data_IF_741235573839
#
_entry.id   IF_741235573839
#
_cell.length_a   1.000
_cell.length_b   1.000
_cell.length_c   1.000
_cell.angle_alpha   90.00
_cell.angle_beta   90.00
_cell.angle_gamma   90.00
#
_symmetry.space_group_name_H-M   'P 1'
#
loop_
_entity.id
_entity.type
_entity.pdbx_description
1 polymer ?
#
# COMPACT_ATOMS: atom_id res chain seq x y z
N UNK A 1 -23.06 -73.39 -17.68
CA UNK A 1 -22.61 -73.35 -16.42
C UNK A 1 -21.75 -71.96 -17.54
N UNK A 2 -21.74 -71.65 -18.74
CA UNK A 2 -20.93 -70.45 -19.52
C UNK A 2 -21.10 -69.30 -19.22
N UNK A 3 -22.51 -69.12 -19.24
CA UNK A 3 -23.70 -68.11 -18.51
C UNK A 3 -22.67 -67.62 -17.65
N UNK A 4 -22.55 -68.00 -16.31
CA UNK A 4 -22.24 -68.20 -15.08
C UNK A 4 -21.14 -66.99 -15.16
N UNK A 5 -19.87 -68.63 -15.85
CA UNK A 5 -18.79 -67.24 -15.85
C UNK A 5 -18.55 -66.25 -16.33
N UNK A 6 -19.12 -66.37 -17.90
CA UNK A 6 -18.82 -64.81 -18.25
C UNK A 6 -19.41 -63.27 -17.54
N UNK A 7 -20.73 -64.02 -16.72
CA UNK A 7 -21.45 -62.78 -15.81
C UNK A 7 -20.14 -62.40 -14.78
N UNK A 8 -19.04 -63.56 -13.59
CA UNK A 8 -18.62 -64.03 -13.32
C UNK A 8 -16.87 -62.46 -13.59
N UNK A 9 -16.71 -63.16 -14.78
CA UNK A 9 -15.82 -62.28 -15.30
C UNK A 9 -16.00 -60.56 -15.65
N UNK A 10 -17.14 -60.17 -16.24
CA UNK A 10 -17.84 -59.00 -16.59
C UNK A 10 -17.70 -58.36 -15.27
N UNK A 11 -18.13 -58.79 -14.09
CA UNK A 11 -18.60 -58.39 -12.94
C UNK A 11 -17.27 -57.93 -12.09
N UNK A 12 -15.87 -58.53 -12.04
CA UNK A 12 -14.70 -58.41 -11.80
C UNK A 12 -14.18 -57.72 -12.22
N UNK A 13 -14.20 -57.45 -13.71
CA UNK A 13 -13.78 -56.81 -14.47
C UNK A 13 -14.28 -54.97 -14.38
N UNK A 14 -15.65 -55.32 -13.83
CA UNK A 14 -16.07 -53.69 -13.40
C UNK A 14 -15.94 -53.29 -12.54
N UNK A 15 -15.49 -54.37 -11.61
CA UNK A 15 -14.72 -53.99 -9.79
C UNK A 15 -13.68 -52.98 -10.32
N UNK A 16 -12.69 -53.63 -10.90
CA UNK A 16 -11.39 -53.73 -11.26
C UNK A 16 -11.06 -52.07 -11.88
N UNK A 17 -11.85 -51.91 -13.24
CA UNK A 17 -12.10 -50.78 -13.58
C UNK A 17 -12.59 -49.56 -12.63
N UNK A 18 -13.39 -49.85 -11.99
CA UNK A 18 -13.89 -48.71 -11.28
C UNK A 18 -13.03 -48.36 -9.96
N UNK A 19 -12.35 -49.55 -9.08
CA UNK A 19 -11.20 -48.95 -8.36
C UNK A 19 -9.96 -48.51 -8.85
N UNK A 20 -9.90 -49.01 -10.11
CA UNK A 20 -8.36 -48.15 -11.02
C UNK A 20 -8.58 -46.79 -11.40
N UNK A 21 -10.25 -46.17 -11.99
CA UNK A 21 -10.60 -45.06 -12.20
C UNK A 21 -10.36 -44.46 -10.87
N UNK A 22 -11.05 -44.45 -9.79
CA UNK A 22 -11.45 -43.77 -8.26
C UNK A 22 -9.94 -44.01 -7.47
N UNK A 23 -9.01 -44.59 -7.26
CA UNK A 23 -7.63 -44.35 -7.21
C UNK A 23 -7.03 -43.47 -7.84
N UNK A 24 -6.82 -43.19 -9.35
CA UNK A 24 -6.66 -42.61 -9.77
C UNK A 24 -6.92 -41.25 -9.50
N UNK A 25 -8.12 -40.98 -9.83
CA UNK A 25 -8.75 -39.60 -9.37
C UNK A 25 -8.27 -39.01 -7.41
N UNK A 26 -8.79 -39.84 -7.27
CA UNK A 26 -8.01 -40.00 -5.69
C UNK A 26 -6.61 -39.60 -5.27
N UNK A 27 -5.16 -39.95 -6.45
CA UNK A 27 -4.08 -39.58 -6.26
C UNK A 27 -4.15 -38.25 -6.92
N UNK A 28 -4.77 -37.81 -7.74
CA UNK A 28 -4.65 -36.84 -8.47
C UNK A 28 -4.84 -35.50 -7.25
N UNK A 29 -5.96 -35.69 -6.43
CA UNK A 29 -6.78 -34.65 -5.73
C UNK A 29 -5.55 -34.73 -4.52
N UNK A 30 -5.15 -35.36 -4.10
CA UNK A 30 -4.38 -35.72 -3.18
C UNK A 30 -2.27 -34.94 -3.70
N UNK A 31 -2.20 -35.24 -4.94
CA UNK A 31 -1.44 -34.02 -5.72
C UNK A 31 -1.92 -32.25 -5.64
N UNK A 32 -2.74 -32.39 -6.10
CA UNK A 32 -3.52 -30.61 -5.92
C UNK A 32 -3.43 -30.51 -4.56
N UNK A 33 -3.97 -31.40 -3.37
CA UNK A 33 -3.83 -30.55 -2.41
C UNK A 33 -2.46 -29.95 -1.41
N UNK A 34 -1.42 -31.05 -1.96
CA UNK A 34 0.06 -30.63 -1.89
C UNK A 34 0.64 -29.45 -2.33
N UNK A 35 0.67 -29.84 -3.41
CA UNK A 35 0.91 -28.31 -4.13
C UNK A 35 0.14 -27.12 -3.69
N UNK A 36 -1.29 -26.68 -3.45
CA UNK A 36 -1.84 -25.64 -2.93
C UNK A 36 -1.36 -25.55 -1.63
N UNK A 37 -0.82 -26.61 -0.84
CA UNK A 37 -0.55 -26.19 0.41
C UNK A 37 0.79 -26.43 0.14
N UNK A 38 2.58 -26.25 -0.38
CA UNK A 38 3.00 -25.57 -0.88
C UNK A 38 2.86 -23.91 -1.37
N UNK A 39 2.01 -23.80 -1.56
CA UNK A 39 1.54 -22.64 -2.60
C UNK A 39 1.35 -21.45 -1.08
N UNK A 40 0.47 -21.98 -1.06
CA UNK A 40 -0.04 -21.07 0.48
C UNK A 40 0.76 -20.92 1.44
N UNK A 41 1.28 -22.08 1.54
CA UNK A 41 2.50 -21.98 3.04
C UNK A 41 3.86 -20.56 2.06
N UNK A 42 4.13 -20.55 0.85
CA UNK A 42 5.00 -19.53 0.43
C UNK A 42 4.21 -17.90 0.44
N UNK A 43 2.99 -18.44 0.23
CA UNK A 43 2.12 -16.75 0.05
C UNK A 43 2.07 -16.56 1.75
N UNK A 44 1.79 -17.11 3.06
CA UNK A 44 1.55 -17.04 3.93
C UNK A 44 2.75 -15.92 4.36
N UNK A 45 4.02 -16.72 4.40
CA UNK A 45 5.41 -16.24 4.43
C UNK A 45 6.06 -15.05 3.60
N UNK A 46 5.74 -14.98 2.63
CA UNK A 46 5.51 -13.51 2.50
C UNK A 46 4.35 -12.61 2.77
N UNK A 47 3.37 -12.59 2.57
CA UNK A 47 2.62 -12.25 4.08
C UNK A 47 2.98 -11.37 4.93
N UNK A 48 3.11 -12.36 5.90
CA UNK A 48 4.03 -12.74 7.14
C UNK A 48 5.15 -11.37 7.20
N UNK A 49 6.07 -11.79 6.56
CA UNK A 49 7.17 -10.88 6.08
C UNK A 49 7.22 -9.36 5.77
N UNK A 50 6.17 -9.26 4.81
CA UNK A 50 5.48 -7.84 4.95
C UNK A 50 5.07 -7.20 5.91
N UNK A 51 4.14 -7.93 6.55
CA UNK A 51 3.32 -7.36 7.78
C UNK A 51 4.56 -7.05 8.99
N UNK A 52 5.65 -7.93 9.11
CA UNK A 52 6.34 -8.21 10.44
C UNK A 52 7.25 -7.00 9.80
N UNK A 53 7.70 -6.35 8.72
CA UNK A 53 7.95 -5.40 8.00
C UNK A 53 7.69 -3.56 8.18
N UNK A 54 5.83 -3.95 8.37
CA UNK A 54 5.10 -3.11 8.80
C UNK A 54 4.86 -2.68 9.81
N UNK A 55 4.91 -3.97 11.22
CA UNK A 55 4.84 -3.62 12.63
C UNK A 55 5.95 -3.31 13.29
N UNK A 56 7.07 -3.15 12.87
CA UNK A 56 8.56 -2.46 13.20
C UNK A 56 7.84 -0.97 13.61
N UNK A 57 7.47 -0.42 12.99
CA UNK A 57 6.74 1.68 13.35
C UNK A 57 5.85 1.40 14.12
N UNK A 58 4.86 0.69 14.43
CA UNK A 58 3.21 1.06 14.35
C UNK A 58 2.43 0.09 15.44
N UNK A 59 2.75 0.66 16.76
CA UNK A 59 1.78 0.02 17.90
C UNK A 59 1.06 1.26 18.63
N UNK A 60 1.31 2.74 18.00
CA UNK A 60 0.55 3.30 19.19
C UNK A 60 -0.61 4.19 18.75
N UNK A 61 -0.36 4.55 17.42
CA UNK A 61 -1.10 5.17 16.54
C UNK A 61 -1.08 5.08 15.05
N UNK A 62 -1.96 4.09 14.25
CA UNK A 62 -2.08 4.90 13.17
C UNK A 62 -3.13 3.64 12.13
N UNK A 63 -3.40 4.02 11.12
CA UNK A 63 -4.47 3.80 10.44
C UNK A 63 -3.71 2.34 9.34
N UNK A 64 -2.42 2.66 8.49
CA UNK A 64 -1.66 1.85 7.84
C UNK A 64 -1.26 3.09 7.14
N UNK A 65 -0.59 4.21 7.00
CA UNK A 65 -0.26 5.05 5.95
C UNK A 65 0.87 6.32 7.15
N UNK A 66 1.86 5.75 6.73
CA UNK A 66 3.15 6.53 7.54
C UNK A 66 3.34 7.64 7.26
N UNK A 67 2.60 8.61 6.06
CA UNK A 67 2.84 9.42 6.63
C UNK A 67 1.40 10.06 7.13
N UNK A 68 0.18 10.08 7.22
CA UNK A 68 -0.58 9.98 7.93
C UNK A 68 -0.79 9.96 9.19
N UNK A 69 0.11 8.81 9.79
CA UNK A 69 0.49 8.71 10.93
C UNK A 69 1.28 9.30 11.79
N UNK A 70 2.19 10.16 11.18
CA UNK A 70 2.87 10.84 11.52
C UNK A 70 2.50 12.08 12.22
N UNK A 71 1.93 12.79 10.93
CA UNK A 71 0.95 13.82 11.54
C UNK A 71 -0.10 13.48 12.45
N UNK A 72 -1.07 12.92 12.31
CA UNK A 72 -2.14 12.15 13.10
C UNK A 72 -2.51 11.86 14.40
N UNK A 73 -0.97 11.62 15.11
CA UNK A 73 -0.71 10.96 16.27
C UNK A 73 0.22 12.01 17.27
N UNK A 74 0.08 13.25 16.40
CA UNK A 74 0.34 14.40 17.03
C UNK A 74 -1.00 15.31 17.73
N UNK A 75 -0.72 14.88 19.02
CA UNK A 75 -2.31 15.84 19.47
C UNK A 75 -2.48 17.01 19.62
N UNK A 76 -1.06 17.89 19.36
CA UNK A 76 -1.00 19.48 19.05
C UNK A 76 -0.82 19.21 18.04
N UNK A 77 -0.98 18.90 16.83
CA UNK A 77 -0.84 19.09 15.58
C UNK A 77 -0.75 20.15 15.19
N UNK A 78 -2.31 20.86 15.91
CA UNK A 78 -2.39 22.29 15.12
C UNK A 78 -1.47 23.21 15.51
N UNK A 79 -0.62 23.50 16.39
CA UNK A 79 0.36 24.04 17.11
C UNK A 79 1.45 23.98 16.27
N UNK A 80 2.08 22.40 15.74
CA UNK A 80 2.87 22.13 15.36
C UNK A 80 3.22 22.04 13.49
N UNK A 81 1.65 22.53 12.96
CA UNK A 81 1.63 22.24 11.50
C UNK A 81 2.75 22.40 10.91
N UNK A 82 4.00 22.74 11.16
CA UNK A 82 5.06 23.23 10.15
C UNK A 82 5.89 21.39 10.15
N UNK A 83 5.69 21.17 11.41
CA UNK A 83 6.49 19.24 11.30
C UNK A 83 5.35 18.73 10.41
N UNK A 84 4.50 18.95 9.49
CA UNK A 84 4.32 18.16 8.46
C UNK A 84 5.28 17.87 7.54
N UNK A 85 5.88 18.78 7.40
CA UNK A 85 7.22 18.78 6.60
C UNK A 85 7.97 17.93 6.53
N UNK A 86 7.85 17.43 7.96
CA UNK A 86 8.73 16.16 8.10
C UNK A 86 8.40 14.36 7.67
N UNK A 87 6.92 14.83 7.56
CA UNK A 87 6.20 13.58 7.65
C UNK A 87 6.31 13.12 5.37
N UNK A 88 6.77 13.54 5.16
CA UNK A 88 7.02 13.64 3.37
C UNK A 88 7.87 12.09 3.65
N UNK A 89 7.50 11.52 2.70
CA UNK A 89 7.99 10.38 2.38
C UNK A 89 8.25 9.95 0.39
N UNK A 90 9.39 8.99 0.30
CA UNK A 90 9.39 8.82 -0.83
C UNK A 90 10.62 10.28 -2.24
N UNK A 91 10.42 9.84 -2.95
CA UNK A 91 11.16 11.24 -4.07
C UNK A 91 10.67 13.12 -3.57
N UNK A 92 9.57 12.93 -2.73
CA UNK A 92 9.12 14.43 -2.45
C UNK A 92 9.79 14.23 -0.42
N UNK A 93 10.71 13.63 -0.17
CA UNK A 93 10.52 13.66 1.21
C UNK A 93 11.24 15.13 1.07
N UNK A 94 12.11 15.78 0.48
CA UNK A 94 12.85 16.86 0.88
C UNK A 94 12.21 17.94 0.57
N UNK A 95 10.86 17.76 0.59
CA UNK A 95 10.37 18.93 0.54
C UNK A 95 9.70 19.79 1.94
N UNK A 96 10.73 20.87 2.49
CA UNK A 96 10.10 21.93 3.40
C UNK A 96 9.13 22.95 3.33
N UNK A 97 8.81 23.32 2.01
CA UNK A 97 8.07 24.19 1.86
C UNK A 97 7.78 25.75 2.93
N UNK A 98 6.74 25.91 3.52
CA UNK A 98 6.81 26.90 4.63
C UNK A 98 7.16 26.52 6.33
N UNK A 99 8.53 24.89 6.43
CA UNK A 99 8.18 25.08 7.68
C UNK A 99 9.31 26.28 8.34
N UNK A 100 10.29 26.48 7.49
CA UNK A 100 11.28 27.94 8.23
C UNK A 100 10.65 28.90 7.83
N UNK A 101 9.28 29.52 7.30
CA UNK A 101 8.73 30.97 6.92
C UNK A 101 7.78 30.92 8.37
N UNK A 102 7.26 32.49 8.20
CA UNK A 102 6.45 32.93 9.37
C UNK A 102 4.71 32.59 8.96
N UNK A 103 3.97 31.96 9.53
CA UNK A 103 1.95 31.98 9.37
C UNK A 103 2.05 33.01 8.82
N UNK A 104 1.49 33.08 7.41
CA UNK A 104 0.73 33.95 6.90
C UNK A 104 -0.56 33.62 7.54
N UNK A 105 -1.96 34.32 7.77
CA UNK A 105 -2.98 34.42 7.73
C UNK A 105 -3.79 35.39 6.82
N UNK A 106 -4.59 35.22 6.04
CA UNK A 106 -5.39 34.98 4.79
C UNK A 106 -6.62 35.86 5.61
N UNK A 107 -6.66 37.21 5.57
CA UNK A 107 -8.00 37.80 6.30
C UNK A 107 -8.83 38.36 5.33
N UNK A 108 -8.71 38.44 3.97
CA UNK A 108 -9.41 39.04 2.99
C UNK A 108 -9.57 38.03 1.42
N UNK A 109 -10.38 37.21 0.90
CA UNK A 109 -9.78 36.31 0.23
C UNK A 109 -10.69 37.40 -1.48
N UNK A 110 -10.21 38.67 -1.49
CA UNK A 110 -10.49 39.50 -2.62
C UNK A 110 -9.30 39.68 -2.97
N UNK A 111 -8.10 39.44 -2.75
CA UNK A 111 -6.74 40.09 -3.29
C UNK A 111 -6.39 39.69 -4.32
N UNK A 112 -6.76 39.49 -5.62
CA UNK A 112 -6.21 38.74 -6.90
C UNK A 112 -5.24 39.45 -7.23
N UNK A 113 -4.59 40.49 -7.04
CA UNK A 113 -3.09 41.51 -7.74
C UNK A 113 -1.59 40.62 -7.76
N UNK A 114 -2.24 39.59 -8.40
CA UNK A 114 -0.34 38.83 -8.43
C UNK A 114 0.56 39.98 -8.41
N UNK A 115 0.58 40.71 -9.54
CA UNK A 115 1.80 41.68 -9.94
C UNK A 115 2.14 43.26 -9.21
N UNK A 116 0.75 43.77 -9.03
CA UNK A 116 0.95 44.96 -7.44
C UNK A 116 0.08 44.76 -6.55
N UNK A 117 0.82 43.59 -6.11
CA UNK A 117 -0.78 43.73 -4.02
C UNK A 117 -0.34 44.99 -3.44
N UNK A 118 -1.57 45.28 -2.86
CA UNK A 118 -1.53 46.35 -1.76
C UNK A 118 -0.60 45.71 -0.46
N UNK A 119 -0.10 46.62 -0.06
CA UNK A 119 1.50 45.83 0.87
C UNK A 119 0.63 45.64 2.22
N UNK A 120 0.51 44.01 2.03
CA UNK A 120 -0.32 43.52 2.96
C UNK A 120 0.61 42.34 3.24
N UNK A 121 -0.49 41.71 4.52
CA UNK A 121 0.37 40.56 5.20
C UNK A 121 0.80 39.31 4.16
N UNK A 122 0.39 39.15 2.94
CA UNK A 122 0.24 37.93 1.76
C UNK A 122 1.27 38.06 0.85
N UNK A 123 1.91 39.46 0.53
CA UNK A 123 2.63 39.76 -0.60
C UNK A 123 3.70 39.60 -0.58
N UNK A 124 4.38 40.06 0.27
CA UNK A 124 6.28 39.89 0.76
C UNK A 124 6.64 38.68 0.57
N UNK A 125 5.91 37.45 1.01
CA UNK A 125 6.01 36.14 0.61
C UNK A 125 6.14 35.14 -0.61
N UNK A 126 4.72 35.98 -1.06
CA UNK A 126 4.78 35.25 -2.37
C UNK A 126 5.54 35.73 -3.44
N UNK A 127 6.06 37.54 -3.52
CA UNK A 127 6.80 37.62 -4.39
C UNK A 127 8.70 37.47 -4.03
N UNK A 128 8.83 36.94 -2.79
CA UNK A 128 10.16 35.84 -2.71
C UNK A 128 9.99 34.59 -3.01
N UNK A 129 8.59 33.79 -3.44
CA UNK A 129 8.91 32.69 -4.36
C UNK A 129 8.62 32.92 -5.79
N UNK A 130 8.66 33.92 -6.40
CA UNK A 130 8.67 33.83 -7.69
C UNK A 130 10.63 34.32 -7.97
N UNK A 131 10.86 35.29 -7.10
CA UNK A 131 12.20 35.27 -7.26
C UNK A 131 12.82 34.30 -7.11
N UNK A 132 12.82 33.51 -6.26
CA UNK A 132 13.46 32.06 -6.30
C UNK A 132 13.18 30.88 -7.72
N UNK A 133 12.22 31.23 -8.14
CA UNK A 133 11.72 30.58 -9.26
C UNK A 133 12.73 30.75 -10.19
N UNK A 134 13.22 32.29 -10.34
CA UNK A 134 14.26 32.99 -11.75
C UNK A 134 15.26 31.79 -11.54
N UNK A 135 15.88 31.22 -10.53
CA UNK A 135 17.23 30.47 -10.05
C UNK A 135 16.89 29.37 -10.95
N UNK A 136 15.98 28.32 -10.81
CA UNK A 136 15.54 27.36 -10.43
C UNK A 136 15.22 26.69 -12.19
N UNK A 137 14.92 27.86 -13.31
CA UNK A 137 15.06 27.51 -14.85
C UNK A 137 16.62 27.79 -15.36
N UNK A 138 17.79 27.63 -14.85
CA UNK A 138 18.90 27.67 -14.66
C UNK A 138 19.75 26.13 -15.31
N UNK A 139 18.92 25.48 -14.64
CA UNK A 139 19.25 23.09 -15.03
C UNK A 139 17.88 22.38 -15.02
N UNK A 140 17.42 22.67 -16.40
CA UNK A 140 17.13 21.66 -17.02
C UNK A 140 17.31 21.35 -18.80
#
# INVERSE_FOLDING_TARGET
MYKYQLSQYAWTHMILIVVFSQSFFIAANIFVDILLGIILGNVYRSIRNSTERRKLGYLSCGTGNPIDDCWRCDQNWQRHRKRLAECAIGFGHSAVGGRDSKYYIVTNPNDDDAVNPQPGPCDTLSSKTNRYRSYLNATW
#
